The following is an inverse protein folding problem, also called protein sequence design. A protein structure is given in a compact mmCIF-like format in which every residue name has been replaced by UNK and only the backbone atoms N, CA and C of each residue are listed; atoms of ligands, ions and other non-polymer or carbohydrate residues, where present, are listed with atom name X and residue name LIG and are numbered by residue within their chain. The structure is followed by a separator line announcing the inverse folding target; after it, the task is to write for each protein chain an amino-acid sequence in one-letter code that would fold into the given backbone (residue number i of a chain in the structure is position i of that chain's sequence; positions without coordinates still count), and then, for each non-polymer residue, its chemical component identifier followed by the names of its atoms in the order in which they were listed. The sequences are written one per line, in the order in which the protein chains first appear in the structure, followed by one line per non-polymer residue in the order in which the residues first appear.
data_IF_609051168635
#
_entry.id   IF_609051168635
#
_cell.length_a   1.000
_cell.length_b   1.000
_cell.length_c   1.000
_cell.angle_alpha   90.00
_cell.angle_beta   90.00
_cell.angle_gamma   90.00
#
_symmetry.space_group_name_H-M   'P 1'
#
loop_
_entity.id
_entity.type
_entity.pdbx_description
1 polymer ?
#
# COMPACT_ATOMS: atom_id res chain seq x y z
N UNK A 1 43.59 43.03 -29.02
CA UNK A 1 44.56 42.79 -29.23
C UNK A 1 45.10 40.90 -28.96
N UNK A 2 45.49 40.50 -29.82
CA UNK A 2 46.12 38.88 -29.82
C UNK A 2 45.62 37.95 -29.10
N UNK A 3 44.62 36.86 -29.58
CA UNK A 3 45.33 35.96 -30.81
C UNK A 3 46.25 34.87 -29.48
N UNK A 4 45.88 33.54 -29.70
CA UNK A 4 46.48 32.41 -29.92
C UNK A 4 45.78 31.37 -29.35
N UNK A 5 45.01 30.59 -29.67
CA UNK A 5 45.00 29.17 -30.43
C UNK A 5 45.85 28.46 -31.14
N UNK A 6 46.75 27.34 -30.90
CA UNK A 6 45.68 26.27 -31.21
C UNK A 6 46.55 24.53 -30.60
N UNK A 7 45.42 23.04 -30.56
CA UNK A 7 46.32 22.09 -31.00
C UNK A 7 45.15 20.71 -30.35
N UNK A 8 44.95 20.31 -31.29
CA UNK A 8 44.44 18.81 -31.07
C UNK A 8 45.48 17.74 -31.49
N UNK A 9 45.56 17.18 -30.17
CA UNK A 9 45.62 15.44 -30.53
C UNK A 9 44.85 14.68 -29.82
N UNK A 10 44.21 13.81 -30.39
CA UNK A 10 43.72 12.57 -30.39
C UNK A 10 44.36 11.32 -29.72
N UNK A 11 44.43 11.08 -28.84
CA UNK A 11 45.13 9.76 -28.38
C UNK A 11 43.82 8.71 -28.18
N UNK A 12 43.71 7.63 -29.02
CA UNK A 12 43.32 6.28 -29.18
C UNK A 12 43.74 5.46 -28.11
N UNK A 13 43.50 5.16 -27.24
CA UNK A 13 44.68 4.04 -26.41
C UNK A 13 43.49 2.88 -26.50
N UNK A 14 44.21 1.77 -27.26
CA UNK A 14 43.52 0.52 -27.53
C UNK A 14 44.24 -0.58 -25.98
N UNK A 15 43.14 -0.48 -25.29
CA UNK A 15 43.79 -1.80 -24.37
C UNK A 15 43.49 -3.09 -24.91
N UNK A 16 44.31 -4.05 -25.09
CA UNK A 16 43.81 -5.25 -25.49
C UNK A 16 43.93 -6.13 -24.07
N UNK A 17 43.03 -7.28 -24.13
CA UNK A 17 43.17 -7.64 -23.06
C UNK A 17 43.49 -9.63 -23.66
N UNK A 18 44.55 -10.22 -22.48
CA UNK A 18 45.41 -11.26 -23.16
C UNK A 18 44.79 -12.21 -22.99
N UNK A 19 43.97 -13.29 -23.85
CA UNK A 19 43.18 -14.59 -23.48
C UNK A 19 44.25 -15.23 -22.89
N UNK A 20 43.84 -15.39 -21.46
CA UNK A 20 44.25 -16.76 -21.00
C UNK A 20 43.49 -18.23 -21.12
N UNK A 21 43.99 -18.99 -22.43
CA UNK A 21 43.55 -20.01 -22.49
C UNK A 21 43.92 -21.55 -21.68
N UNK A 22 43.50 -21.85 -20.84
CA UNK A 22 43.57 -23.07 -20.20
C UNK A 22 43.37 -24.38 -20.96
N UNK A 23 44.50 -24.93 -21.46
CA UNK A 23 43.97 -26.14 -22.25
C UNK A 23 43.97 -27.45 -20.69
N UNK A 24 42.91 -27.45 -20.93
CA UNK A 24 42.83 -29.16 -20.24
C UNK A 24 41.11 -29.48 -19.45
N UNK A 25 40.35 -30.00 -20.78
CA UNK A 25 38.88 -30.12 -20.68
C UNK A 25 39.02 -31.18 -21.96
N UNK A 26 39.41 -32.02 -22.34
CA UNK A 26 38.94 -32.78 -23.46
C UNK A 26 37.75 -33.88 -23.06
N UNK A 27 36.78 -33.81 -23.25
CA UNK A 27 35.58 -35.07 -23.47
C UNK A 27 34.91 -34.92 -22.13
N UNK A 28 33.90 -34.74 -21.89
CA UNK A 28 32.41 -35.12 -21.53
C UNK A 28 31.16 -35.03 -22.35
N UNK A 29 30.76 -35.30 -23.41
CA UNK A 29 29.10 -35.22 -24.38
C UNK A 29 28.05 -35.44 -23.42
N UNK A 30 27.79 -34.42 -22.69
CA UNK A 30 26.63 -34.28 -21.85
C UNK A 30 25.59 -33.99 -22.97
N UNK A 31 24.49 -34.61 -23.40
CA UNK A 31 23.33 -34.16 -24.68
C UNK A 31 22.17 -33.55 -23.56
N UNK A 32 22.20 -32.53 -24.70
CA UNK A 32 21.22 -31.39 -24.25
C UNK A 32 19.58 -32.07 -23.74
N UNK A 33 19.40 -31.76 -22.53
CA UNK A 33 17.87 -32.56 -22.22
C UNK A 33 16.65 -31.00 -22.46
N UNK A 34 16.30 -31.41 -23.36
CA UNK A 34 15.16 -30.70 -24.07
C UNK A 34 14.27 -30.16 -22.95
N UNK A 35 13.26 -29.27 -22.55
CA UNK A 35 12.18 -28.63 -21.71
C UNK A 35 11.16 -29.08 -21.76
N UNK A 36 10.68 -30.79 -21.58
CA UNK A 36 9.92 -31.44 -21.38
C UNK A 36 8.96 -31.60 -20.28
N UNK A 37 9.23 -31.00 -19.25
CA UNK A 37 8.25 -31.12 -17.89
C UNK A 37 7.66 -30.78 -17.85
N UNK A 38 6.45 -29.92 -18.85
CA UNK A 38 4.93 -29.26 -18.50
C UNK A 38 4.14 -30.07 -19.41
N UNK A 39 4.57 -30.80 -20.46
CA UNK A 39 3.86 -31.57 -21.10
C UNK A 39 3.39 -33.30 -20.86
N UNK A 40 4.15 -33.43 -19.99
CA UNK A 40 4.03 -34.92 -19.44
C UNK A 40 2.24 -35.15 -18.16
N UNK A 41 2.52 -33.74 -17.58
CA UNK A 41 1.00 -33.61 -16.33
C UNK A 41 -0.17 -33.59 -17.35
N UNK A 42 -0.04 -33.31 -18.46
CA UNK A 42 -1.50 -33.44 -19.53
C UNK A 42 -1.45 -34.71 -20.04
N UNK A 43 -0.76 -35.82 -20.37
CA UNK A 43 -0.68 -36.62 -21.16
C UNK A 43 -1.05 -37.89 -20.45
N UNK A 44 -0.75 -38.14 -18.81
CA UNK A 44 -0.96 -39.43 -17.91
C UNK A 44 -2.27 -40.08 -17.81
N UNK A 45 -3.17 -38.97 -18.88
CA UNK A 45 -4.71 -39.66 -18.13
C UNK A 45 -5.30 -39.84 -19.28
N UNK A 46 -4.75 -40.66 -21.07
CA UNK A 46 -5.17 -41.37 -22.03
C UNK A 46 -4.35 -42.28 -21.83
N UNK A 47 -5.86 -43.58 -21.48
CA UNK A 47 -5.35 -44.96 -22.25
C UNK A 47 -4.28 -45.76 -21.98
N UNK A 48 -5.06 -46.75 -20.65
CA UNK A 48 -4.67 -47.74 -20.92
C UNK A 48 -6.21 -48.48 -20.96
N UNK A 49 -6.73 -48.43 -22.04
CA UNK A 49 -7.68 -49.94 -23.24
C UNK A 49 -6.88 -50.90 -22.66
N UNK A 50 -6.55 -51.74 -21.48
CA UNK A 50 -6.68 -53.06 -21.34
C UNK A 50 -7.50 -53.89 -21.83
N UNK A 51 -7.45 -54.66 -23.16
CA UNK A 51 -8.43 -55.76 -23.10
C UNK A 51 -9.46 -56.30 -22.26
N UNK A 52 -10.30 -55.79 -21.93
CA UNK A 52 -11.48 -56.45 -21.04
C UNK A 52 -11.45 -57.90 -21.39
N UNK A 53 -11.41 -58.94 -20.12
CA UNK A 53 -11.63 -60.32 -20.23
C UNK A 53 -13.41 -60.28 -20.20
N UNK A 54 -14.39 -61.11 -21.05
CA UNK A 54 -15.63 -61.03 -20.99
C UNK A 54 -16.02 -62.05 -19.46
N UNK A 55 -16.22 -60.85 -18.62
CA UNK A 55 -17.56 -61.24 -17.67
C UNK A 55 -18.50 -61.20 -17.66
N UNK A 56 -19.37 -62.20 -17.80
CA UNK A 56 -20.76 -62.38 -17.52
C UNK A 56 -21.14 -61.41 -16.12
N UNK A 57 -22.00 -60.05 -16.39
CA UNK A 57 -22.03 -59.34 -14.79
C UNK A 57 -23.84 -60.11 -14.90
N UNK A 58 -23.76 -60.87 -13.71
CA UNK A 58 -24.85 -60.62 -12.81
C UNK A 58 -25.34 -59.84 -12.85
N UNK A 59 -27.35 -59.13 -12.89
CA UNK A 59 -27.82 -58.09 -13.11
C UNK A 59 -27.63 -57.22 -10.92
N UNK A 60 -27.18 -58.63 -10.39
CA UNK A 60 -27.25 -58.47 -8.58
C UNK A 60 -25.61 -57.97 -8.49
N UNK A 61 -24.55 -57.42 -9.59
CA UNK A 61 -23.65 -57.19 -8.76
C UNK A 61 -23.23 -55.71 -9.78
N UNK A 62 -24.33 -55.16 -10.33
CA UNK A 62 -24.90 -53.61 -10.97
C UNK A 62 -25.63 -53.07 -9.80
N UNK A 63 -26.46 -53.27 -9.85
CA UNK A 63 -27.01 -53.29 -8.62
C UNK A 63 -26.69 -53.03 -6.85
N UNK A 64 -25.40 -53.64 -6.72
CA UNK A 64 -24.66 -53.28 -5.64
C UNK A 64 -23.76 -52.05 -5.78
N UNK A 65 -23.09 -51.72 -7.08
CA UNK A 65 -22.17 -50.76 -7.58
C UNK A 65 -22.92 -49.45 -7.72
N UNK A 66 -24.02 -49.58 -7.75
CA UNK A 66 -25.50 -48.29 -7.87
C UNK A 66 -25.70 -47.86 -6.91
N UNK A 67 -26.04 -48.77 -5.66
CA UNK A 67 -26.05 -48.03 -4.48
C UNK A 67 -24.93 -48.29 -3.45
N UNK A 68 -23.62 -48.33 -3.52
CA UNK A 68 -22.27 -48.03 -3.58
C UNK A 68 -21.94 -46.65 -4.08
N UNK A 69 -22.52 -45.98 -4.72
CA UNK A 69 -21.88 -44.65 -5.28
C UNK A 69 -22.44 -43.60 -4.45
N UNK A 70 -23.31 -43.17 -4.37
CA UNK A 70 -23.52 -42.49 -3.37
C UNK A 70 -23.35 -42.10 -1.79
N UNK A 71 -22.65 -43.85 -1.25
CA UNK A 71 -21.99 -43.77 -0.30
C UNK A 71 -20.28 -43.43 -0.38
N UNK A 72 -19.93 -44.09 -1.35
CA UNK A 72 -18.27 -43.07 -1.60
C UNK A 72 -18.53 -42.11 -1.97
N UNK A 73 -19.29 -41.01 -2.90
CA UNK A 73 -19.10 -39.72 -2.92
C UNK A 73 -19.54 -38.92 -1.59
N UNK A 74 -19.79 -39.26 -0.85
CA UNK A 74 -20.37 -39.26 0.59
C UNK A 74 -18.92 -39.19 1.54
N UNK A 75 -18.85 -39.93 1.67
CA UNK A 75 -17.35 -40.34 2.17
C UNK A 75 -16.32 -39.20 1.19
N UNK A 76 -15.83 -39.39 0.13
CA UNK A 76 -15.25 -38.54 -0.86
C UNK A 76 -15.36 -37.39 -0.34
N UNK A 77 -16.59 -36.95 -0.21
CA UNK A 77 -17.11 -35.16 0.06
C UNK A 77 -17.07 -34.76 1.56
N UNK A 78 -17.11 -35.96 2.57
CA UNK A 78 -16.78 -35.58 4.16
C UNK A 78 -15.10 -35.60 4.51
N UNK A 79 -13.94 -36.36 3.22
CA UNK A 79 -13.19 -36.27 3.78
C UNK A 79 -12.06 -35.22 2.81
N UNK A 80 -13.25 -34.59 1.89
CA UNK A 80 -12.67 -32.90 1.05
C UNK A 80 -12.94 -31.89 2.07
N UNK A 81 -13.99 -32.35 3.48
CA UNK A 81 -14.22 -31.30 3.93
C UNK A 81 -12.91 -31.42 5.28
N UNK A 82 -12.67 -32.32 5.25
CA UNK A 82 -11.79 -32.44 6.44
C UNK A 82 -10.23 -31.29 6.00
N UNK A 83 -10.08 -31.55 4.70
CA UNK A 83 -8.87 -30.78 4.85
C UNK A 83 -9.26 -29.25 4.17
N UNK A 84 -8.17 -28.66 3.74
CA UNK A 84 -7.73 -27.19 3.22
C UNK A 84 -8.28 -27.43 1.26
N UNK A 85 -8.70 -26.51 1.62
CA UNK A 85 -9.06 -26.42 -0.30
C UNK A 85 -7.74 -25.60 -0.76
N UNK A 86 -7.30 -26.17 -2.22
CA UNK A 86 -6.08 -26.35 -2.53
C UNK A 86 -6.42 -24.58 -2.98
N UNK A 87 -7.24 -24.38 -3.16
CA UNK A 87 -7.27 -22.58 -4.02
C UNK A 87 -8.66 -21.89 -3.26
N UNK A 88 -8.41 -20.86 -2.84
CA UNK A 88 -9.59 -19.77 -1.54
C UNK A 88 -10.06 -19.06 -3.47
N UNK A 89 -11.46 -19.49 -2.99
CA UNK A 89 -12.44 -19.23 -4.30
C UNK A 89 -14.37 -18.93 -3.69
N UNK A 90 -14.25 -18.80 -2.28
CA UNK A 90 -15.57 -18.29 -1.62
C UNK A 90 -15.36 -16.80 -1.36
N UNK A 91 -16.48 -16.58 -1.72
CA UNK A 91 -17.19 -15.36 -2.57
C UNK A 91 -17.36 -14.49 -1.07
N UNK A 92 -18.21 -15.32 0.11
CA UNK A 92 -18.23 -14.42 1.57
C UNK A 92 -16.50 -14.01 1.79
N UNK A 93 -15.42 -14.95 1.84
CA UNK A 93 -13.99 -14.09 2.13
C UNK A 93 -13.47 -13.22 1.32
N UNK A 94 -14.26 -13.24 0.28
CA UNK A 94 -14.18 -11.98 -0.98
C UNK A 94 -14.42 -10.90 -0.18
N UNK A 95 -16.06 -10.56 0.12
CA UNK A 95 -17.26 -9.94 0.18
C UNK A 95 -16.13 -9.22 1.81
N UNK A 96 -16.03 -10.02 2.65
CA UNK A 96 -15.72 -9.67 3.91
C UNK A 96 -14.01 -9.12 3.73
N UNK A 97 -13.28 -9.23 2.73
CA UNK A 97 -11.91 -8.93 2.68
C UNK A 97 -12.23 -7.15 1.90
N UNK A 98 -13.28 -7.26 0.89
CA UNK A 98 -13.19 -6.03 0.40
C UNK A 98 -14.10 -4.80 1.33
N UNK A 99 -15.01 -5.36 1.96
CA UNK A 99 -15.81 -4.93 3.24
C UNK A 99 -14.66 -4.25 4.46
N UNK A 100 -13.67 -5.16 5.16
CA UNK A 100 -12.31 -4.56 5.68
C UNK A 100 -11.72 -3.70 5.28
N UNK A 101 -11.17 -3.50 3.64
CA UNK A 101 -10.57 -2.85 2.97
C UNK A 101 -11.06 -1.16 3.31
N UNK A 102 -12.64 -1.71 2.70
CA UNK A 102 -13.21 -0.24 2.87
C UNK A 102 -13.34 0.12 4.36
N UNK A 103 -13.59 -0.30 5.35
CA UNK A 103 -13.42 -0.10 6.54
C UNK A 103 -12.01 1.01 6.72
N UNK A 104 -10.95 0.06 6.53
CA UNK A 104 -9.49 0.78 6.39
C UNK A 104 -9.15 2.11 5.88
N UNK A 105 -10.05 1.84 4.47
CA UNK A 105 -10.45 3.37 3.53
C UNK A 105 -10.66 4.59 4.82
N UNK A 106 -12.11 4.03 4.91
CA UNK A 106 -12.59 5.11 6.03
C UNK A 106 -11.94 5.92 7.49
N UNK A 107 -11.30 4.66 8.20
CA UNK A 107 -10.06 5.08 9.21
C UNK A 107 -9.21 6.03 8.74
N UNK A 108 -8.29 5.56 7.34
CA UNK A 108 -7.27 6.55 7.25
C UNK A 108 -7.59 7.95 6.89
N UNK A 109 -9.10 8.10 6.24
CA UNK A 109 -9.36 9.82 5.94
C UNK A 109 -9.95 10.19 7.24
N UNK A 110 -10.36 9.21 8.72
CA UNK A 110 -10.64 9.57 9.67
C UNK A 110 -9.77 9.95 10.48
N UNK A 111 -8.59 9.36 10.06
CA UNK A 111 -7.27 9.83 11.01
C UNK A 111 -6.80 11.02 10.06
N UNK A 112 -6.87 11.27 9.11
CA UNK A 112 -6.43 12.66 8.52
C UNK A 112 -7.26 13.39 8.73
N UNK A 113 -8.40 13.22 8.96
CA UNK A 113 -9.40 14.64 9.64
C UNK A 113 -8.68 14.44 11.56
N UNK A 114 -8.40 13.66 12.17
CA UNK A 114 -8.16 13.76 13.68
C UNK A 114 -6.66 14.95 13.04
N UNK A 115 -5.84 14.61 12.05
CA UNK A 115 -4.59 15.63 12.04
C UNK A 115 -5.31 16.77 11.81
N UNK A 116 -5.81 16.87 10.48
CA UNK A 116 -6.57 18.46 10.43
C UNK A 116 -6.95 19.34 11.23
N UNK A 117 -7.48 18.80 12.24
CA UNK A 117 -8.35 19.30 13.29
C UNK A 117 -7.36 19.66 14.61
N UNK A 118 -6.13 18.91 14.52
CA UNK A 118 -4.96 19.36 15.47
C UNK A 118 -5.32 18.13 16.95
N UNK A 119 -6.42 17.15 16.71
CA UNK A 119 -7.27 16.16 17.54
C UNK A 119 -6.23 15.44 18.16
N UNK A 120 -5.06 14.99 18.08
CA UNK A 120 -4.20 13.65 18.16
C UNK A 120 -3.57 13.21 18.92
N UNK A 121 -3.86 14.59 20.23
CA UNK A 121 -2.91 14.42 21.64
C UNK A 121 -4.05 14.70 22.39
N UNK A 122 -5.09 14.67 22.33
CA UNK A 122 -6.21 14.73 23.28
C UNK A 122 -6.33 13.76 24.63
N UNK A 123 -5.90 12.54 23.90
CA UNK A 123 -5.88 11.73 24.79
C UNK A 123 -4.19 11.06 25.30
N UNK A 124 -4.14 11.48 26.19
CA UNK A 124 -2.67 11.46 26.60
C UNK A 124 -2.10 10.01 27.10
N UNK A 125 -2.75 9.34 27.27
CA UNK A 125 -2.55 8.07 27.64
C UNK A 125 -3.32 6.80 26.89
N UNK A 126 -2.43 5.82 27.04
CA UNK A 126 -2.64 4.44 26.27
C UNK A 126 -3.43 3.39 26.76
N UNK A 127 -4.64 3.57 26.57
CA UNK A 127 -5.36 2.42 27.48
C UNK A 127 -6.10 1.43 26.32
N UNK A 128 -5.20 0.26 25.84
CA UNK A 128 -5.68 -0.61 24.86
C UNK A 128 -7.14 -1.35 24.95
N UNK A 129 -7.48 -1.84 25.83
CA UNK A 129 -8.50 -2.38 25.97
C UNK A 129 -9.56 -1.36 26.62
N UNK A 130 -8.87 -0.87 28.07
CA UNK A 130 -9.96 -0.37 28.97
C UNK A 130 -10.22 0.90 28.72
N UNK A 131 -9.67 1.61 28.07
CA UNK A 131 -10.16 2.90 27.16
C UNK A 131 -10.96 2.95 26.03
N UNK A 132 -12.04 2.29 25.71
CA UNK A 132 -12.97 2.12 24.58
C UNK A 132 -14.27 2.73 24.95
N UNK A 133 -14.57 2.99 25.95
CA UNK A 133 -15.71 3.90 26.35
C UNK A 133 -14.69 5.34 26.40
N UNK A 134 -16.11 6.24 26.12
CA UNK A 134 -15.33 7.83 26.74
C UNK A 134 -15.76 7.59 28.16
N UNK A 135 -15.72 9.49 28.28
CA UNK A 135 -15.69 9.48 30.15
C UNK A 135 -17.33 9.77 29.99
N UNK A 136 -18.09 9.24 31.26
CA UNK A 136 -19.53 9.15 31.36
C UNK A 136 -19.97 10.10 32.59
N UNK A 137 -19.10 10.82 33.17
CA UNK A 137 -19.49 11.24 34.44
C UNK A 137 -18.55 12.55 34.15
N UNK A 138 -18.82 13.82 34.75
CA UNK A 138 -18.45 15.22 34.41
C UNK A 138 -16.85 14.81 35.48
N UNK A 139 -16.87 14.29 36.14
CA UNK A 139 -15.66 14.09 37.15
C UNK A 139 -14.30 13.32 35.98
N UNK A 140 -15.38 12.43 35.20
CA UNK A 140 -14.17 11.63 34.37
C UNK A 140 -13.63 12.52 33.57
N UNK A 141 -14.18 13.55 32.79
CA UNK A 141 -14.32 14.47 31.91
C UNK A 141 -13.54 15.68 32.72
N UNK A 142 -13.27 15.45 33.68
CA UNK A 142 -13.00 16.66 34.52
C UNK A 142 -11.16 16.54 34.78
N UNK A 143 -11.20 14.99 35.18
CA UNK A 143 -10.13 14.06 35.20
C UNK A 143 -8.94 14.10 34.00
N UNK A 144 -10.19 13.53 32.36
CA UNK A 144 -9.05 13.59 31.26
C UNK A 144 -8.91 14.95 30.65
N UNK A 145 -9.27 15.99 31.01
CA UNK A 145 -8.96 17.54 30.67
C UNK A 145 -7.72 17.74 31.63
N UNK A 146 -7.77 17.47 32.69
CA UNK A 146 -6.40 17.85 33.70
C UNK A 146 -5.51 17.05 33.27
N UNK A 147 -5.00 15.96 32.52
CA UNK A 147 -4.30 15.22 31.74
C UNK A 147 -3.80 16.28 30.55
N UNK A 148 -4.96 16.36 29.89
CA UNK A 148 -4.62 17.37 28.41
C UNK A 148 -4.37 18.59 28.66
N UNK A 149 -4.28 19.09 29.79
CA UNK A 149 -3.87 20.34 30.67
C UNK A 149 -2.36 20.12 31.32
N UNK A 150 -2.08 19.53 31.15
CA UNK A 150 -0.56 18.90 31.80
C UNK A 150 0.22 18.62 30.28
N UNK A 151 -0.65 18.30 28.93
CA UNK A 151 0.69 18.58 27.69
C UNK A 151 0.81 19.61 27.46
N UNK A 152 2.07 19.23 26.58
CA UNK A 152 2.78 20.61 25.97
C UNK A 152 1.83 21.19 25.04
N UNK A 153 1.17 20.18 24.22
CA UNK A 153 0.15 20.94 23.35
C UNK A 153 -0.63 21.79 24.02
N UNK A 154 -1.51 21.61 25.00
CA UNK A 154 -2.33 22.67 25.69
C UNK A 154 -1.23 23.64 26.00
N UNK A 155 -0.57 23.32 26.39
CA UNK A 155 0.52 24.45 27.42
C UNK A 155 0.59 25.52 26.35
N UNK A 156 1.40 25.11 25.48
CA UNK A 156 1.72 25.98 23.96
C UNK A 156 1.08 26.53 22.84
N UNK A 157 -0.11 25.86 22.97
CA UNK A 157 -0.87 25.75 21.35
C UNK A 157 -2.14 26.01 21.84
N UNK A 158 -3.02 25.62 22.90
CA UNK A 158 -4.46 25.75 23.26
C UNK A 158 -4.69 26.13 24.92
N UNK A 159 -3.86 26.63 25.46
CA UNK A 159 -4.16 27.55 26.97
C UNK A 159 -5.22 28.08 27.57
N UNK A 160 -5.99 28.71 26.28
CA UNK A 160 -7.83 28.71 26.49
C UNK A 160 -8.55 27.76 26.43
N UNK A 161 -7.87 27.10 26.22
CA UNK A 161 -9.16 25.84 25.67
C UNK A 161 -10.22 25.65 26.65
N UNK A 162 -11.60 25.58 26.29
CA UNK A 162 -12.65 25.09 27.08
C UNK A 162 -13.18 23.53 27.19
N UNK A 163 -13.82 23.36 28.28
CA UNK A 163 -13.97 21.85 28.36
C UNK A 163 -14.88 21.45 27.57
N UNK A 164 -15.48 22.01 26.55
CA UNK A 164 -16.16 21.70 25.17
C UNK A 164 -15.97 21.79 23.98
N UNK A 165 -14.93 22.53 24.13
CA UNK A 165 -13.60 22.62 22.89
C UNK A 165 -12.73 21.32 23.08
N UNK A 166 -12.33 20.70 24.47
CA UNK A 166 -11.93 19.52 24.46
C UNK A 166 -12.33 18.51 24.40
N UNK A 167 -13.76 18.29 24.37
CA UNK A 167 -14.55 17.62 24.17
C UNK A 167 -14.94 17.07 22.72
N UNK A 168 -14.73 17.90 21.94
CA UNK A 168 -14.31 17.96 20.50
C UNK A 168 -13.32 17.75 19.93
N UNK A 169 -11.97 17.60 20.48
CA UNK A 169 -11.11 16.91 20.05
C UNK A 169 -10.51 15.59 20.42
N UNK A 170 -11.45 15.17 21.22
CA UNK A 170 -11.37 14.46 22.57
C UNK A 170 -12.13 13.20 21.37
N UNK A 171 -13.40 13.50 21.17
CA UNK A 171 -14.06 12.84 20.06
C UNK A 171 -13.71 12.42 19.13
N UNK A 172 -13.06 12.82 18.67
CA UNK A 172 -12.15 12.74 17.08
C UNK A 172 -11.19 11.50 17.43
N UNK A 173 -10.30 12.09 18.22
CA UNK A 173 -9.44 10.92 18.36
C UNK A 173 -9.85 9.14 19.34
N UNK A 174 -11.28 9.65 19.77
CA UNK A 174 -11.45 8.97 20.42
C UNK A 174 -12.10 7.72 19.88
N UNK A 175 -12.63 8.32 18.67
CA UNK A 175 -13.46 7.58 17.46
C UNK A 175 -12.61 7.14 16.59
N UNK A 176 -11.42 7.43 16.39
CA UNK A 176 -10.47 6.80 15.75
C UNK A 176 -10.12 5.87 16.28
N UNK A 177 -9.59 6.03 17.36
CA UNK A 177 -8.80 5.19 18.26
C UNK A 177 -9.79 3.67 18.22
N UNK A 178 -11.11 3.94 18.34
CA UNK A 178 -12.52 3.00 18.89
C UNK A 178 -12.58 2.25 17.62
N UNK A 179 -12.75 2.69 16.36
CA UNK A 179 -12.48 2.21 14.92
C UNK A 179 -11.55 1.45 14.77
N UNK A 180 -10.40 2.04 14.87
CA UNK A 180 -8.97 1.27 14.67
C UNK A 180 -9.26 -0.31 15.34
N UNK A 181 -9.75 -0.57 17.21
CA UNK A 181 -10.17 -1.42 17.62
C UNK A 181 -11.40 -2.29 17.05
N UNK A 182 -12.56 -1.43 16.39
CA UNK A 182 -13.04 -2.42 15.63
C UNK A 182 -13.03 -2.93 14.00
N UNK A 183 -12.19 -2.39 13.63
CA UNK A 183 -11.31 -3.45 12.56
C UNK A 183 -10.63 -4.24 12.63
N UNK A 184 -9.79 -4.26 13.98
CA UNK A 184 -8.92 -5.56 14.33
C UNK A 184 -9.87 -6.59 14.81
N UNK A 185 -11.20 -6.16 15.42
CA UNK A 185 -12.04 -7.22 15.75
C UNK A 185 -12.37 -7.78 14.38
N UNK A 186 -13.07 -6.92 13.86
CA UNK A 186 -14.06 -7.57 12.26
C UNK A 186 -13.04 -8.27 11.76
N UNK A 187 -11.81 -7.95 11.64
CA UNK A 187 -11.10 -8.94 10.94
C UNK A 187 -10.69 -9.82 11.35
N UNK A 188 -9.94 -10.19 12.15
CA UNK A 188 -8.99 -11.25 13.08
C UNK A 188 -10.53 -12.07 13.61
N UNK A 189 -11.67 -11.71 14.12
CA UNK A 189 -12.72 -13.07 14.50
C UNK A 189 -13.06 -13.65 13.07
N UNK A 190 -13.64 -13.20 12.04
CA UNK A 190 -13.78 -14.07 11.15
C UNK A 190 -12.75 -14.51 10.28
N UNK A 191 -10.94 -14.27 10.36
CA UNK A 191 -10.59 -14.80 9.95
C UNK A 191 -9.89 -15.94 10.29
N UNK A 192 -10.12 -16.18 12.09
CA UNK A 192 -10.16 -17.65 12.76
C UNK A 192 -11.08 -18.46 12.21
N UNK A 193 -12.36 -17.62 12.37
CA UNK A 193 -13.56 -18.91 12.28
C UNK A 193 -13.30 -19.33 10.61
N UNK A 194 -13.35 -18.59 9.18
CA UNK A 194 -12.57 -18.92 7.69
C UNK A 194 -11.25 -19.79 8.08
N UNK A 195 -10.52 -20.13 9.05
CA UNK A 195 -9.60 -20.73 8.83
C UNK A 195 -9.65 -21.83 9.45
N UNK A 196 -10.45 -22.03 11.24
CA UNK A 196 -11.44 -22.87 11.51
C UNK A 196 -11.85 -23.39 11.11
N UNK A 197 -12.98 -22.95 9.97
CA UNK A 197 -13.84 -23.93 9.38
C UNK A 197 -13.13 -24.56 7.69
N UNK A 198 -11.84 -24.03 7.35
CA UNK A 198 -11.33 -24.94 6.44
C UNK A 198 -11.91 -24.24 4.59
N UNK A 199 -12.76 -22.86 5.18
CA UNK A 199 -13.36 -22.14 3.76
C UNK A 199 -12.08 -21.67 2.86
N UNK A 200 -10.48 -21.58 3.75
CA UNK A 200 -9.42 -20.92 3.02
C UNK A 200 -8.52 -21.99 2.41
N UNK A 201 -7.43 -21.48 1.79
CA UNK A 201 -6.42 -22.46 1.84
C UNK A 201 -4.93 -22.19 2.66
N UNK A 202 -4.10 -23.20 2.59
CA UNK A 202 -2.89 -22.94 3.72
C UNK A 202 -2.28 -21.82 3.27
N UNK A 203 -2.04 -21.31 2.11
CA UNK A 203 -1.15 -19.95 1.75
C UNK A 203 -2.07 -18.85 2.34
N UNK A 204 -3.72 -19.00 2.26
CA UNK A 204 -4.65 -17.46 2.06
C UNK A 204 -4.62 -17.72 3.64
N UNK A 205 -4.61 -18.46 4.38
CA UNK A 205 -4.48 -18.51 5.91
C UNK A 205 -3.09 -17.57 6.43
N UNK A 206 -1.98 -18.18 5.64
CA UNK A 206 -0.89 -17.29 6.17
C UNK A 206 -0.89 -15.97 5.62
N UNK A 207 -1.58 -15.70 4.83
CA UNK A 207 -1.67 -14.25 4.25
C UNK A 207 -2.67 -13.36 4.92
N UNK A 208 -3.81 -14.38 6.03
CA UNK A 208 -4.70 -14.05 6.63
C UNK A 208 -4.20 -13.75 7.90
N UNK A 209 -3.18 -14.38 8.14
CA UNK A 209 -2.62 -14.34 9.47
C UNK A 209 -1.24 -13.04 9.32
N UNK A 210 -0.59 -12.52 8.07
CA UNK A 210 0.08 -11.53 7.72
C UNK A 210 -0.74 -10.33 8.04
N UNK A 211 -1.82 -9.91 7.51
CA UNK A 211 -2.27 -8.95 7.44
C UNK A 211 -2.98 -8.86 9.04
N UNK A 212 -3.29 -9.90 9.74
CA UNK A 212 -3.71 -9.92 11.12
C UNK A 212 -3.06 -9.13 12.07
N UNK A 213 -1.49 -9.62 12.14
CA UNK A 213 -0.29 -8.99 12.46
C UNK A 213 0.01 -7.76 11.96
N UNK A 214 0.07 -7.37 11.06
CA UNK A 214 0.17 -6.17 10.38
C UNK A 214 -1.54 -4.79 10.82
N UNK A 215 -2.38 -5.29 11.16
CA UNK A 215 -3.61 -4.44 11.67
C UNK A 215 -2.94 -4.44 13.39
N UNK A 216 -2.47 -5.36 14.38
CA UNK A 216 -1.72 -5.21 15.51
C UNK A 216 -0.89 -4.11 15.72
N UNK A 217 0.32 -4.64 14.73
CA UNK A 217 1.06 -3.53 14.32
C UNK A 217 1.06 -2.16 14.43
N UNK A 218 0.06 -1.81 13.70
CA UNK A 218 -0.67 -0.24 13.35
C UNK A 218 -0.96 0.28 14.49
N UNK A 219 -1.60 -1.21 15.49
CA UNK A 219 -2.23 -0.07 16.92
C UNK A 219 -0.87 0.25 17.82
N UNK A 220 0.28 -0.44 17.41
CA UNK A 220 1.91 -0.04 18.10
C UNK A 220 2.58 0.98 17.45
N UNK A 221 2.19 1.15 16.09
CA UNK A 221 3.33 2.32 15.49
C UNK A 221 2.23 3.71 16.10
N UNK A 222 0.71 3.80 16.45
CA UNK A 222 0.08 4.73 16.30
C UNK A 222 0.53 5.30 17.50
N UNK A 223 0.25 4.36 18.89
CA UNK A 223 1.07 4.72 20.50
C UNK A 223 1.81 5.07 20.31
N UNK A 224 2.95 4.50 19.73
CA UNK A 224 4.56 5.44 19.36
C UNK A 224 4.71 6.50 18.72
N UNK A 225 3.67 7.03 17.64
CA UNK A 225 3.08 8.33 16.84
C UNK A 225 3.02 9.22 17.76
N UNK A 226 1.47 9.00 18.66
CA UNK A 226 1.47 9.87 19.76
C UNK A 226 2.25 10.46 20.50
N UNK A 227 3.10 9.39 21.16
CA UNK A 227 3.86 9.23 22.48
C UNK A 227 4.66 10.34 22.07
N UNK A 228 5.00 10.66 20.71
CA UNK A 228 6.33 11.78 20.29
C UNK A 228 6.36 12.86 20.09
N UNK A 229 4.70 13.49 20.61
CA UNK A 229 4.15 14.27 20.53
C UNK A 229 3.66 15.10 22.10
N UNK A 230 4.27 14.44 23.04
CA UNK A 230 3.65 13.75 24.44
C UNK A 230 5.24 14.31 25.22
N UNK A 231 5.90 14.25 24.52
CA UNK A 231 7.50 14.36 24.97
C UNK A 231 8.06 15.65 26.00
N UNK A 232 8.41 15.77 26.66
CA UNK A 232 8.68 16.97 27.98
C UNK A 232 9.49 18.18 27.01
N UNK A 233 10.43 17.42 26.29
CA UNK A 233 11.50 18.47 25.42
C UNK A 233 10.47 19.29 24.67
N UNK A 234 9.23 19.01 24.30
CA UNK A 234 8.65 19.33 23.41
C UNK A 234 7.64 21.19 24.64
N UNK A 235 7.92 21.23 25.86
CA UNK A 235 7.92 22.61 26.41
C UNK A 235 8.52 23.61 26.15
N UNK A 236 10.00 23.29 25.70
CA UNK A 236 10.69 24.58 25.51
C UNK A 236 10.54 25.88 24.37
N UNK A 237 10.43 26.71 24.97
CA UNK A 237 10.24 27.45 23.75
C UNK A 237 10.77 27.38 22.48
N UNK A 238 9.41 28.06 22.22
CA UNK A 238 9.75 28.19 20.22
C UNK A 238 10.10 26.05 19.73
N UNK A 239 9.48 25.21 20.44
CA UNK A 239 9.21 24.49 20.13
C UNK A 239 7.80 24.08 19.50
N UNK A 240 6.85 23.36 18.91
CA UNK A 240 5.95 22.70 17.80
C UNK A 240 5.15 21.72 18.33
N UNK A 241 4.41 21.64 19.31
CA UNK A 241 4.13 20.52 19.90
C UNK A 241 3.15 19.84 18.76
N UNK A 242 3.66 18.85 18.46
CA UNK A 242 3.14 17.60 17.20
C UNK A 242 3.71 16.29 17.44
N UNK A 243 2.86 15.48 17.08
CA UNK A 243 3.31 13.87 16.60
C UNK A 243 4.29 14.31 15.45
N UNK A 244 5.88 13.19 15.65
CA UNK A 244 6.85 12.69 14.50
C UNK A 244 6.11 12.80 13.32
N UNK A 245 6.57 13.68 12.14
CA UNK A 245 6.16 13.65 10.79
C UNK A 245 7.13 12.13 10.10
N UNK A 246 8.24 11.32 10.63
CA UNK A 246 8.41 10.21 10.78
C UNK A 246 7.68 9.55 10.92
N UNK A 247 7.09 9.43 12.44
CA UNK A 247 5.89 8.42 12.55
C UNK A 247 4.76 8.65 12.12
N UNK A 248 4.37 9.53 12.23
CA UNK A 248 2.88 9.69 11.28
C UNK A 248 2.90 9.31 9.62
N UNK A 249 4.14 9.57 8.82
CA UNK A 249 4.56 8.84 7.92
C UNK A 249 4.19 7.35 7.79
N UNK A 250 5.40 6.38 8.72
CA UNK A 250 5.51 5.17 8.71
C UNK A 250 3.91 4.58 9.04
N UNK A 251 3.25 5.37 10.10
CA UNK A 251 1.54 5.04 10.39
C UNK A 251 0.42 4.70 9.48
N UNK A 252 1.17 5.77 8.19
CA UNK A 252 0.04 5.98 6.79
C UNK A 252 0.72 4.85 6.56
N UNK A 253 1.96 4.89 6.09
CA UNK A 253 2.34 4.14 4.62
C UNK A 253 1.67 2.15 5.05
N UNK A 254 2.11 2.06 6.50
CA UNK A 254 1.78 0.90 6.85
C UNK A 254 0.40 0.64 6.70
N UNK A 255 -0.76 1.20 7.06
CA UNK A 255 -2.09 1.54 6.73
C UNK A 255 -2.30 1.25 5.24
N UNK A 256 -1.75 1.85 4.20
CA UNK A 256 -1.58 1.65 2.63
C UNK A 256 -1.12 0.34 2.78
N UNK A 257 -0.22 -0.23 3.32
CA UNK A 257 -0.05 -1.57 2.73
C UNK A 257 -1.04 -2.20 3.48
N UNK A 258 -1.57 -2.11 4.54
CA UNK A 258 -2.60 -2.91 4.42
C UNK A 258 -3.36 -3.23 4.17
N UNK A 259 -4.44 -2.01 3.71
CA UNK A 259 -5.74 -1.32 2.96
C UNK A 259 -5.11 -2.28 1.41
N UNK A 260 -4.15 -2.17 0.80
CA UNK A 260 -3.82 -2.81 -0.79
C UNK A 260 -3.35 -4.22 -0.11
N UNK A 261 -3.44 -5.11 0.51
CA UNK A 261 -2.90 -6.43 1.09
C UNK A 261 -4.40 -6.95 0.87
N UNK A 262 -5.20 -6.40 1.43
CA UNK A 262 -6.78 -6.77 1.71
C UNK A 262 -7.25 -6.92 0.70
N UNK A 263 -7.08 -5.66 -0.46
CA UNK A 263 -7.92 -5.41 -1.38
C UNK A 263 -7.71 -6.02 -2.64
N UNK A 264 -5.94 -6.15 -2.47
CA UNK A 264 -5.43 -7.03 -3.56
C UNK A 264 -5.69 -8.77 -3.42
N UNK A 265 -5.92 -9.43 -1.84
CA UNK A 265 -6.09 -10.27 -1.78
C UNK A 265 -7.54 -10.90 -2.37
N UNK A 266 -8.83 -9.71 -1.64
CA UNK A 266 -9.98 -10.27 -2.45
C UNK A 266 -10.14 -10.11 -3.60
N UNK A 267 -9.80 -9.39 -4.61
CA UNK A 267 -9.87 -9.28 -6.20
C UNK A 267 -9.25 -10.66 -6.42
N UNK A 268 -8.24 -11.15 -5.86
CA UNK A 268 -6.96 -12.41 -6.37
C UNK A 268 -8.53 -13.16 -6.00
N UNK A 269 -8.68 -13.53 -4.60
CA UNK A 269 -10.12 -14.48 -5.05
C UNK A 269 -11.25 -14.42 -5.64
N UNK A 270 -11.38 -13.43 -6.09
CA UNK A 270 -12.55 -13.35 -7.05
C UNK A 270 -12.23 -13.57 -8.35
N UNK A 271 -10.70 -13.05 -8.83
CA UNK A 271 -10.01 -13.25 -10.04
C UNK A 271 -10.05 -14.88 -9.98
N UNK A 272 -9.58 -15.58 -8.99
CA UNK A 272 -9.45 -16.68 -9.13
C UNK A 272 -10.72 -17.81 -9.31
N UNK A 273 -11.57 -17.22 -8.34
CA UNK A 273 -13.24 -18.05 -8.58
C UNK A 273 -13.41 -17.77 -10.20
N UNK A 274 -13.53 -17.16 -11.07
CA UNK A 274 -13.45 -16.67 -12.42
C UNK A 274 -12.58 -17.49 -13.15
N UNK A 275 -12.01 -17.66 -13.03
CA UNK A 275 -10.52 -18.28 -14.12
C UNK A 275 -10.36 -19.65 -13.77
N UNK A 276 -11.05 -20.32 -12.21
CA UNK A 276 -11.78 -22.03 -12.39
C UNK A 276 -13.02 -22.13 -12.49
N UNK A 277 -14.19 -21.38 -12.90
CA UNK A 277 -15.26 -21.51 -13.10
C UNK A 277 -15.32 -21.41 -14.71
N UNK A 278 -14.30 -21.26 -15.63
CA UNK A 278 -14.19 -21.07 -16.99
C UNK A 278 -12.59 -21.00 -16.93
N UNK A 279 -12.15 -22.37 -17.22
CA UNK A 279 -10.52 -23.30 -17.96
C UNK A 279 -10.40 -22.41 -19.01
N UNK A 280 -11.37 -23.02 -20.13
CA UNK A 280 -10.83 -22.23 -21.50
C UNK A 280 -10.35 -20.65 -21.75
N UNK A 281 -11.41 -19.77 -21.01
CA UNK A 281 -11.29 -18.64 -21.05
C UNK A 281 -10.10 -18.33 -20.69
N UNK A 282 -10.02 -18.86 -19.17
CA UNK A 282 -8.68 -18.40 -18.62
C UNK A 282 -7.12 -18.73 -19.01
N UNK A 283 -7.21 -20.17 -19.75
CA UNK A 283 -6.08 -20.39 -20.45
C UNK A 283 -6.07 -19.25 -21.48
N UNK A 284 -6.80 -18.68 -22.59
CA UNK A 284 -6.80 -17.43 -23.07
C UNK A 284 -6.62 -16.25 -22.75
N UNK A 285 -6.74 -16.04 -21.37
CA UNK A 285 -6.69 -14.72 -20.69
C UNK A 285 -5.07 -14.61 -20.01
N UNK A 286 -4.84 -15.74 -19.56
CA UNK A 286 -3.13 -15.91 -19.42
C UNK A 286 -1.99 -15.62 -20.27
N UNK A 287 -2.81 -16.62 -21.38
CA UNK A 287 -2.18 -16.09 -22.85
C UNK A 287 -1.55 -14.50 -23.30
N UNK A 288 -2.74 -14.42 -23.27
CA UNK A 288 -2.56 -12.53 -23.59
C UNK A 288 -1.50 -11.86 -22.74
N UNK A 289 -1.66 -12.02 -21.22
CA UNK A 289 -0.49 -11.49 -20.19
C UNK A 289 0.51 -11.92 -20.11
N UNK A 290 0.96 -13.25 -21.27
CA UNK A 290 2.51 -13.20 -21.36
C UNK A 290 3.01 -12.91 -22.98
N UNK A 291 2.29 -11.84 -23.49
CA UNK A 291 2.97 -11.19 -24.78
C UNK A 291 3.89 -10.71 -24.36
N UNK A 292 5.06 -10.69 -25.33
CA UNK A 292 6.25 -10.02 -25.03
C UNK A 292 6.24 -8.01 -25.31
N UNK A 293 5.06 -7.63 -26.45
CA UNK A 293 4.78 -6.13 -26.27
C UNK A 293 3.95 -5.80 -25.08
N UNK A 294 3.61 -6.63 -24.12
CA UNK A 294 3.11 -5.71 -22.74
C UNK A 294 4.08 -5.98 -21.65
N UNK A 295 5.10 -6.61 -21.62
CA UNK A 295 6.14 -6.56 -20.83
C UNK A 295 6.77 -5.12 -20.38
N UNK A 296 6.78 -4.57 -20.96
CA UNK A 296 7.34 -3.17 -20.65
C UNK A 296 6.14 -2.38 -19.89
N UNK A 297 4.84 -2.29 -20.28
CA UNK A 297 3.92 -1.68 -19.92
C UNK A 297 3.92 -2.36 -18.40
N UNK A 298 3.75 -3.89 -18.35
CA UNK A 298 3.81 -4.11 -17.46
C UNK A 298 4.53 -3.88 -16.41
N UNK A 299 5.92 -3.81 -16.68
CA UNK A 299 7.36 -3.33 -15.50
C UNK A 299 7.19 -2.28 -15.01
N UNK A 300 6.79 -1.38 -15.92
CA UNK A 300 6.39 0.16 -15.96
C UNK A 300 5.09 0.16 -15.15
N UNK A 301 4.17 -0.27 -14.88
CA UNK A 301 3.00 -0.27 -13.78
C UNK A 301 3.54 -0.80 -12.46
N UNK A 302 4.72 -1.58 -12.15
CA UNK A 302 5.53 -1.80 -11.31
C UNK A 302 6.43 -0.49 -10.54
N UNK A 303 6.89 0.06 -11.36
CA UNK A 303 7.33 0.92 -10.95
C UNK A 303 6.83 2.54 -10.95
N UNK A 304 5.40 2.89 -11.57
CA UNK A 304 4.52 3.39 -11.05
C UNK A 304 3.50 3.31 -10.07
N UNK A 305 3.71 2.18 -9.64
CA UNK A 305 2.76 2.07 -8.39
C UNK A 305 4.12 2.21 -7.13
N UNK A 306 5.46 2.28 -7.16
CA UNK A 306 6.27 2.81 -6.20
C UNK A 306 6.39 4.29 -6.23
N UNK A 307 6.18 5.27 -7.45
CA UNK A 307 6.32 6.21 -7.32
C UNK A 307 5.09 6.48 -6.80
N UNK A 308 3.93 6.30 -6.74
CA UNK A 308 2.64 6.83 -6.18
C UNK A 308 2.65 6.41 -4.81
N UNK A 309 3.07 5.31 -4.41
CA UNK A 309 3.29 5.23 -3.33
C UNK A 309 4.22 6.17 -2.89
N UNK A 310 5.38 6.46 -3.00
CA UNK A 310 6.43 7.30 -2.33
C UNK A 310 6.11 8.67 -2.23
N UNK A 311 5.49 8.87 -3.30
CA UNK A 311 4.37 10.71 -3.12
C UNK A 311 3.49 10.74 -2.45
N UNK A 312 2.72 9.50 -1.91
CA UNK A 312 1.87 9.70 -0.79
C UNK A 312 2.44 9.98 0.25
N UNK A 313 3.77 9.29 0.55
CA UNK A 313 4.89 9.34 1.76
C UNK A 313 5.32 10.62 2.00
N UNK A 314 5.36 11.20 0.62
CA UNK A 314 6.00 12.81 0.55
C UNK A 314 4.79 13.72 1.28
N UNK A 315 3.79 13.33 0.36
CA UNK A 315 2.87 14.14 1.27
C UNK A 315 2.07 13.74 2.98
N UNK A 316 2.71 12.69 3.31
CA UNK A 316 2.30 12.57 4.76
C UNK A 316 3.81 13.40 5.58
N UNK A 317 4.75 13.16 5.05
CA UNK A 317 5.46 14.35 5.48
C UNK A 317 5.24 16.23 5.55
N UNK A 318 4.71 16.22 4.41
CA UNK A 318 4.17 17.60 4.31
C UNK A 318 2.75 18.03 5.38
N UNK A 319 2.12 17.15 5.78
CA UNK A 319 0.87 17.05 6.60
C UNK A 319 1.37 17.03 7.85
N UNK A 320 2.85 16.38 8.28
CA UNK A 320 3.41 16.58 9.19
C UNK A 320 4.03 17.33 10.05
N UNK A 321 4.33 18.13 8.71
CA UNK A 321 5.35 19.35 9.40
C UNK A 321 4.11 20.58 8.92
N UNK A 322 3.02 20.70 8.56
CA UNK A 322 2.34 21.61 8.19
C UNK A 322 2.36 22.78 6.79
N UNK A 323 3.42 21.57 6.10
CA UNK A 323 4.36 22.70 5.41
C UNK A 323 3.70 23.11 3.53
N UNK A 324 2.23 22.91 3.84
CA UNK A 324 0.96 23.00 3.20
C UNK A 324 0.78 24.61 3.22
N UNK A 325 1.21 25.08 4.74
CA UNK A 325 1.05 26.44 4.62
C UNK A 325 2.14 27.74 4.54
N UNK A 326 3.20 26.74 3.70
CA UNK A 326 4.24 28.57 3.60
C UNK A 326 3.95 28.67 2.64
N UNK A 327 3.97 27.72 1.56
CA UNK A 327 4.00 28.75 0.15
C UNK A 327 2.51 28.20 -0.72
N UNK A 328 1.26 28.72 -0.39
CA UNK A 328 0.16 28.79 -1.08
C UNK A 328 -0.14 29.82 -2.41
N UNK A 329 0.71 29.15 -3.50
CA UNK A 329 0.60 29.71 -4.69
C UNK A 329 1.40 28.39 -5.52
N UNK A 330 0.73 28.34 -7.06
CA UNK A 330 1.07 27.40 -7.58
C UNK A 330 1.20 28.40 -8.88
N UNK A 331 2.01 27.66 -10.03
CA UNK A 331 3.13 26.98 -9.61
C UNK A 331 4.60 27.11 -9.22
N UNK A 332 4.12 28.80 -9.09
CA UNK A 332 5.13 29.52 -8.27
C UNK A 332 5.64 29.04 -6.46
N UNK A 333 6.61 29.30 -5.98
CA UNK A 333 6.84 29.35 -4.62
C UNK A 333 7.67 30.36 -4.33
N UNK A 334 6.69 31.57 -3.95
CA UNK A 334 7.43 32.78 -3.95
C UNK A 334 7.74 33.50 -5.24
N UNK A 335 8.62 34.08 -5.29
CA UNK A 335 9.43 35.09 -6.49
C UNK A 335 9.65 33.92 -7.94
N UNK A 336 10.04 32.51 -7.61
CA UNK A 336 10.57 31.34 -8.73
C UNK A 336 9.62 30.25 -8.42
N UNK A 337 10.10 29.31 -9.35
CA UNK A 337 9.30 27.81 -9.39
C UNK A 337 9.73 26.95 -8.25
N UNK A 338 11.20 27.78 -7.43
CA UNK A 338 11.51 26.84 -6.72
C UNK A 338 11.80 28.08 -5.37
N UNK A 339 12.03 28.13 -3.82
CA UNK A 339 12.46 28.51 -3.09
C UNK A 339 13.83 28.87 -3.05
N UNK A 340 14.23 29.89 -2.40
CA UNK A 340 16.19 30.09 -2.25
C UNK A 340 16.74 29.02 -2.07
N UNK A 341 17.78 29.06 -2.28
CA UNK A 341 18.51 27.56 -2.17
C UNK A 341 19.28 28.13 -0.57
N UNK A 342 19.25 29.51 -0.15
CA UNK A 342 19.62 29.50 1.36
C UNK A 342 18.49 29.06 2.08
N UNK A 343 16.81 29.32 1.93
CA UNK A 343 16.06 28.28 2.43
C UNK A 343 15.66 26.85 2.53
N UNK A 344 15.92 26.30 1.48
CA UNK A 344 16.04 24.87 0.64
C UNK A 344 17.33 23.92 1.66
N UNK A 345 18.24 24.38 2.30
CA UNK A 345 19.41 23.92 2.65
C UNK A 345 19.87 25.13 3.99
N UNK A 346 18.84 25.30 4.66
CA UNK A 346 19.00 25.81 6.10
C UNK A 346 19.90 25.19 7.25
N UNK A 347 21.06 25.12 7.43
CA UNK A 347 21.91 24.85 8.89
C UNK A 347 21.29 24.66 9.94
N UNK A 348 20.05 25.51 10.09
CA UNK A 348 19.15 25.49 11.32
C UNK A 348 18.86 24.05 11.46
N UNK A 349 18.40 23.21 10.11
CA UNK A 349 17.88 21.37 10.79
C UNK A 349 19.39 20.81 10.55
N UNK A 350 20.95 21.08 10.39
CA UNK A 350 21.39 20.58 11.02
C UNK A 350 22.01 20.09 12.96
N UNK A 351 22.16 19.34 13.34
CA UNK A 351 22.54 18.98 14.37
C UNK A 351 23.77 18.23 14.80
N UNK A 352 24.87 18.15 13.56
CA UNK A 352 26.17 17.39 13.77
C UNK A 352 26.71 18.80 13.50
N UNK A 353 28.08 19.10 13.68
CA UNK A 353 28.68 19.83 13.72
C UNK A 353 29.13 20.11 12.57
N UNK A 354 29.72 19.20 11.95
CA UNK A 354 30.47 18.68 10.96
C UNK A 354 29.16 19.16 9.39
N UNK A 355 27.91 19.50 9.67
CA UNK A 355 27.09 19.56 8.72
C UNK A 355 26.35 18.48 7.60
N UNK A 356 27.21 17.12 8.42
CA UNK A 356 26.81 15.68 7.79
C UNK A 356 25.58 15.74 7.02
N UNK A 357 24.96 15.98 7.92
CA UNK A 357 23.37 15.40 8.44
C UNK A 357 22.50 16.78 7.60
N UNK A 358 23.36 17.58 7.08
CA UNK A 358 22.48 18.84 6.31
C UNK A 358 21.25 18.48 5.33
N UNK A 359 22.05 17.88 4.29
CA UNK A 359 21.22 17.41 3.29
C UNK A 359 19.76 16.15 3.43
N UNK A 360 20.13 15.68 4.37
CA UNK A 360 19.14 14.64 4.42
C UNK A 360 17.85 15.11 5.57
N UNK A 361 18.38 15.91 6.55
CA UNK A 361 17.55 16.63 7.72
C UNK A 361 16.53 17.94 6.84
N UNK A 362 17.22 18.53 5.83
CA UNK A 362 16.40 19.50 5.16
C UNK A 362 15.24 18.54 4.19
N UNK A 363 15.63 17.83 3.52
CA UNK A 363 14.73 16.88 2.94
C UNK A 363 14.07 16.47 3.37
N UNK A 364 13.93 15.88 4.44
CA UNK A 364 13.00 15.36 5.66
C UNK A 364 11.96 16.31 6.73
N UNK A 365 12.97 17.37 6.87
CA UNK A 365 12.93 18.37 8.43
C UNK A 365 12.29 19.49 7.77
N UNK A 366 12.78 20.29 7.10
CA UNK A 366 12.69 21.25 6.40
C UNK A 366 11.46 21.72 5.53
N UNK A 367 10.59 22.44 5.65
CA UNK A 367 8.89 22.59 5.90
C UNK A 367 9.10 23.01 4.08
N UNK A 368 9.67 24.12 3.43
CA UNK A 368 9.82 24.29 2.33
C UNK A 368 10.45 23.62 1.50
N UNK A 369 11.83 22.85 1.63
CA UNK A 369 12.12 21.58 0.83
C UNK A 369 10.98 19.93 1.21
N UNK A 370 10.50 19.96 2.20
CA UNK A 370 9.39 18.84 2.04
C UNK A 370 8.53 19.32 1.42
N UNK A 371 7.96 20.74 0.98
CA UNK A 371 6.88 20.69 0.14
C UNK A 371 7.40 20.99 -1.42
N UNK A 372 8.39 21.36 -1.62
CA UNK A 372 8.91 21.10 -3.16
C UNK A 372 9.49 19.86 -3.12
N UNK A 373 9.67 19.03 -2.78
CA UNK A 373 9.57 17.39 -2.85
C UNK A 373 8.50 16.95 -3.31
N UNK A 374 7.39 17.16 -2.30
CA UNK A 374 6.15 16.59 -2.97
C UNK A 374 5.51 17.25 -4.03
N UNK A 375 5.69 18.50 -4.47
CA UNK A 375 5.51 19.09 -6.07
C UNK A 375 6.51 17.85 -6.79
N UNK A 376 7.05 17.92 -7.02
CA UNK A 376 8.16 17.52 -7.24
C UNK A 376 7.79 15.85 -8.12
N UNK A 377 7.55 15.08 -6.82
CA UNK A 377 7.23 13.74 -6.82
C UNK A 377 5.77 13.39 -7.51
N UNK A 378 5.10 14.67 -7.21
CA UNK A 378 3.51 14.87 -8.00
C UNK A 378 3.64 14.97 -9.05
N UNK A 379 4.39 16.13 -9.66
CA UNK A 379 4.41 16.23 -10.96
C UNK A 379 4.97 15.03 -11.95
N UNK A 380 5.79 14.55 -11.58
CA UNK A 380 6.90 13.25 -11.72
C UNK A 380 5.64 12.35 -12.07
N UNK A 381 4.91 11.84 -11.01
CA UNK A 381 3.84 10.54 -10.80
C UNK A 381 2.95 11.19 -12.08
N UNK A 382 2.44 12.62 -11.93
CA UNK A 382 1.13 13.20 -13.26
C UNK A 382 2.09 12.98 -14.27
N UNK A 383 2.73 12.92 -14.95
CA UNK A 383 3.42 13.09 -16.42
C UNK A 383 3.99 11.61 -16.73
N UNK A 384 3.99 11.07 -15.42
CA UNK A 384 4.59 9.59 -15.53
C UNK A 384 3.04 8.58 -16.34
N UNK A 385 2.04 8.44 -15.51
CA UNK A 385 1.08 8.39 -16.12
C UNK A 385 0.22 8.80 -16.95
N UNK A 386 0.87 9.95 -17.31
CA UNK A 386 -0.07 10.99 -18.80
C UNK A 386 0.83 10.13 -20.19
N UNK A 387 2.38 9.78 -19.78
CA UNK A 387 3.12 8.96 -20.94
C UNK A 387 2.36 7.75 -20.69
N UNK A 388 2.73 7.20 -20.00
CA UNK A 388 2.30 5.74 -19.98
C UNK A 388 1.11 5.45 -20.41
N UNK A 389 0.06 6.01 -20.05
CA UNK A 389 -1.43 6.14 -21.11
C UNK A 389 -1.06 6.79 -22.69
N UNK A 390 -0.29 7.22 -22.82
CA UNK A 390 -0.09 7.73 -24.42
C UNK A 390 0.41 6.06 -25.24
N UNK A 391 1.71 5.97 -24.33
CA UNK A 391 2.44 4.78 -24.46
C UNK A 391 1.54 3.56 -24.64
N UNK A 392 0.36 3.02 -23.89
CA UNK A 392 -0.72 2.31 -23.58
C UNK A 392 -1.66 2.39 -25.05
N UNK A 393 -1.85 3.83 -25.76
CA UNK A 393 -2.44 3.94 -27.48
C UNK A 393 -1.28 3.00 -28.43
N UNK A 394 -0.17 3.27 -27.90
CA UNK A 394 0.67 2.84 -29.49
C UNK A 394 0.04 1.84 -30.32
N UNK A 395 -0.18 1.49 -31.53
CA UNK A 395 -0.73 0.58 -32.33
C UNK A 395 -0.28 -0.84 -31.78
N UNK A 396 1.25 -1.43 -31.55
CA UNK A 396 1.94 -2.47 -31.27
C UNK A 396 1.54 -3.12 -29.63
N UNK A 397 1.23 -2.16 -28.72
CA UNK A 397 0.87 -2.20 -27.43
C UNK A 397 -0.51 -2.20 -27.12
N UNK A 398 -1.30 -1.22 -27.34
CA UNK A 398 -2.59 -1.28 -27.47
C UNK A 398 -3.29 -2.31 -28.44
N UNK A 399 -2.73 -3.07 -29.66
CA UNK A 399 -3.73 -4.13 -30.31
C UNK A 399 -3.56 -5.70 -28.94
N UNK A 400 -2.15 -5.49 -28.57
CA UNK A 400 -1.94 -6.64 -26.93
C UNK A 400 -2.48 -6.26 -25.62
N UNK A 401 -3.21 -5.18 -25.54
CA UNK A 401 -3.23 -5.06 -24.00
C UNK A 401 -5.10 -5.21 -24.30
N UNK A 402 -5.78 -6.06 -22.84
CA UNK A 402 -6.91 -6.50 -22.89
C UNK A 402 -7.78 -5.17 -22.48
N UNK A 403 -8.76 -5.24 -23.17
CA UNK A 403 -9.65 -3.80 -22.85
C UNK A 403 -10.28 -3.76 -21.55
N UNK A 404 -10.34 -4.24 -20.37
CA UNK A 404 -10.31 -3.76 -18.83
C UNK A 404 -8.82 -2.98 -18.70
N UNK A 405 -7.44 -3.33 -19.20
CA UNK A 405 -6.74 -2.93 -18.94
C UNK A 405 -6.50 -1.19 -19.22
N UNK A 406 -6.86 -1.25 -20.73
CA UNK A 406 -7.35 0.06 -21.18
C UNK A 406 -7.96 1.13 -20.71
N UNK A 407 -9.42 0.17 -20.29
CA UNK A 407 -10.17 1.21 -19.70
C UNK A 407 -9.36 1.87 -17.91
N UNK A 408 -9.11 0.59 -17.33
CA UNK A 408 -8.12 0.93 -15.53
C UNK A 408 -7.30 2.25 -16.51
N UNK A 409 -6.57 2.28 -17.17
CA UNK A 409 -5.68 2.88 -17.93
C UNK A 409 -6.43 4.37 -17.73
N UNK A 410 -7.23 4.21 -18.41
CA UNK A 410 -8.22 5.81 -18.27
C UNK A 410 -8.49 5.92 -17.37
N UNK A 411 -9.35 5.07 -16.20
CA UNK A 411 -9.68 5.08 -15.14
C UNK A 411 -8.78 6.02 -14.21
N UNK A 412 -7.39 5.87 -14.17
CA UNK A 412 -6.20 6.30 -13.19
C UNK A 412 -5.87 7.45 -14.16
N UNK A 413 -5.92 7.82 -15.40
CA UNK A 413 -5.56 9.37 -15.96
C UNK A 413 -6.91 10.02 -15.39
N UNK A 414 -8.06 9.64 -15.06
CA UNK A 414 -9.06 10.53 -14.60
C UNK A 414 -8.79 11.12 -13.17
N UNK A 415 -8.09 10.04 -12.11
CA UNK A 415 -8.11 10.01 -11.18
C UNK A 415 -6.69 10.72 -10.30
N UNK A 416 -5.96 10.80 -11.46
CA UNK A 416 -4.45 11.58 -10.91
C UNK A 416 -4.81 12.97 -11.57
N UNK A 417 -5.71 13.38 -12.61
CA UNK A 417 -5.98 14.77 -12.89
C UNK A 417 -6.91 15.38 -11.84
N UNK A 418 -8.13 14.39 -11.64
CA UNK A 418 -8.81 14.90 -9.70
C UNK A 418 -7.71 15.05 -8.93
N UNK A 419 -7.05 14.03 -8.66
CA UNK A 419 -5.63 14.32 -7.47
C UNK A 419 -4.60 15.68 -7.70
N UNK A 420 -3.83 16.30 -8.86
CA UNK A 420 -3.68 17.47 -8.90
C UNK A 420 -4.87 18.25 -8.97
N UNK A 421 -5.85 18.17 -9.29
CA UNK A 421 -7.16 19.52 -9.12
C UNK A 421 -7.17 19.72 -7.15
N UNK A 422 -7.27 18.84 -7.05
CA UNK A 422 -7.57 18.93 -5.47
C UNK A 422 -6.13 19.26 -4.56
N UNK A 423 -5.05 18.81 -5.19
CA UNK A 423 -3.96 18.93 -4.47
C UNK A 423 -3.72 20.50 -4.51
N UNK A 424 -3.54 20.87 -5.85
CA UNK A 424 -3.31 22.76 -6.32
C UNK A 424 -4.47 23.37 -5.25
N UNK A 425 -5.88 22.81 -5.43
CA UNK A 425 -7.00 23.28 -4.78
C UNK A 425 -6.66 23.46 -3.14
N UNK A 426 -6.06 22.08 -3.01
CA UNK A 426 -6.02 22.17 -1.42
C UNK A 426 -4.69 23.39 -0.73
N UNK A 427 -3.52 24.07 -1.46
CA UNK A 427 -2.55 24.00 -1.60
C UNK A 427 -3.27 26.03 -1.58
N UNK A 428 -3.80 26.36 -2.45
CA UNK A 428 -4.26 27.96 -3.04
C UNK A 428 -5.14 28.55 -2.29
N UNK A 429 -6.05 27.30 -1.63
CA UNK A 429 -7.12 28.14 -0.47
C UNK A 429 -6.38 27.56 1.16
N UNK A 430 -4.90 27.74 1.07
CA UNK A 430 -4.45 27.68 2.54
C UNK A 430 -4.88 26.27 3.09
N UNK A 431 -5.15 25.33 2.56
CA UNK A 431 -5.20 23.65 3.22
C UNK A 431 -6.73 23.65 4.24
N UNK A 432 -7.57 24.15 3.34
CA UNK A 432 -9.49 23.85 3.75
C UNK A 432 -9.16 22.57 4.06
N UNK A 433 -9.79 22.35 5.73
CA UNK A 433 -10.36 20.69 6.23
C UNK A 433 -10.73 19.55 4.71
N UNK A 434 -11.83 20.44 4.12
CA UNK A 434 -12.52 19.05 3.90
C UNK A 434 -11.74 18.60 2.00
N UNK A 435 -11.19 19.68 1.72
CA UNK A 435 -10.13 20.12 0.47
C UNK A 435 -9.10 18.96 0.52
N UNK A 436 -8.35 19.38 2.11
CA UNK A 436 -7.42 18.29 2.46
C UNK A 436 -7.95 16.77 2.66
N UNK A 437 -8.73 16.37 3.39
CA UNK A 437 -9.44 15.63 3.59
C UNK A 437 -9.63 14.98 2.28
N UNK A 438 -10.18 15.49 1.10
CA UNK A 438 -10.63 14.91 -0.41
C UNK A 438 -9.23 14.28 -0.68
N UNK A 439 -8.43 15.40 -0.90
CA UNK A 439 -6.66 14.59 -1.74
C UNK A 439 -6.40 13.61 -0.78
N UNK A 440 -5.98 13.58 0.33
CA UNK A 440 -5.72 12.48 1.42
C UNK A 440 -6.40 10.85 0.57
N UNK A 441 -7.72 11.15 0.93
CA UNK A 441 -8.80 10.18 0.27
C UNK A 441 -8.32 9.50 -1.24
N UNK A 442 -8.43 10.56 -1.52
CA UNK A 442 -7.82 10.39 -3.40
C UNK A 442 -6.57 9.91 -3.73
N UNK A 443 -5.62 9.59 -2.83
CA UNK A 443 -4.74 9.11 -3.25
C UNK A 443 -4.80 7.95 -2.39
N UNK A 444 -5.46 6.99 -1.87
CA UNK A 444 -5.55 5.35 -1.80
C UNK A 444 -6.56 4.84 -2.80
N UNK A 445 -6.77 5.56 -4.05
CA UNK A 445 -7.75 5.42 -5.07
C UNK A 445 -6.59 5.21 -6.34
N UNK A 446 -5.43 5.70 -6.17
CA UNK A 446 -4.23 6.21 -7.54
C UNK A 446 -3.46 4.73 -7.09
#
# INVERSE_FOLDING_TARGET
MASFAPGLRRLAVRLSTPAIVCRQCQHQHVPLRSPSRIINIVRSRQYAVAKAPSMSFTANAAAEQVQAAPSVAKEAAKAASKSFPEKTTSKPVAIWLLGSAVSVFGLVVWGGLTRLTESGLSITEWRPVTGSLPPSTLEDWQSEFDKYRASPEFALLNPHMTMDEFKQIYFMEWSHRVWGRLVGMTFVLPALYFVARRRVSKPMAANLLGISLLIGFQGFIGWWMVKSGLKDDLFAPGSHPRVSQYRLTAHLGTAFACYSWMLLTALTILRTRKLTADPVAAVKSLHVLKHAAITPFRRSIYGLTALVFTTAMSGALVAGLDAGLIYNEFPKMGLGLTPPKAELWDKFYARKADGSDLWWRNMLENPSTVQLDHRILAMTTFTTILTLFAYSRRARVGAALPKDAKKGMLGVVHLVCLQAALGISTLIYMVPIPLASAHQAGSLRC
#
